data_IF_957868501872
#
_entry.id   IF_957868501872
#
_cell.length_a   1.000
_cell.length_b   1.000
_cell.length_c   1.000
_cell.angle_alpha   90.00
_cell.angle_beta   90.00
_cell.angle_gamma   90.00
#
_symmetry.space_group_name_H-M   'P 1'
#
loop_
_entity.id
_entity.type
_entity.pdbx_description
1 polymer ?
#
# COMPACT_ATOMS: atom_id res chain seq x y z
N UNK A 1 -54.54 -28.05 -39.96
CA UNK A 1 -54.02 -28.44 -38.72
C UNK A 1 -52.62 -27.67 -39.29
N UNK A 2 -51.97 -26.60 -39.06
CA UNK A 2 -51.07 -26.06 -39.36
C UNK A 2 -49.82 -25.45 -37.96
N UNK A 3 -49.27 -26.04 -37.43
CA UNK A 3 -48.46 -26.02 -35.96
C UNK A 3 -47.41 -24.35 -36.10
N UNK A 4 -48.14 -23.38 -35.06
CA UNK A 4 -47.40 -22.35 -34.80
C UNK A 4 -46.15 -22.91 -34.16
N UNK A 5 -44.68 -22.70 -34.90
CA UNK A 5 -44.12 -22.29 -34.28
C UNK A 5 -42.97 -20.53 -33.93
N UNK A 6 -43.67 -20.38 -32.79
CA UNK A 6 -42.90 -19.50 -31.93
C UNK A 6 -41.87 -19.87 -31.77
N UNK A 7 -40.53 -19.47 -32.44
CA UNK A 7 -39.30 -19.17 -31.48
C UNK A 7 -39.40 -18.26 -30.53
N UNK A 8 -38.91 -18.93 -30.13
CA UNK A 8 -38.68 -18.26 -28.24
C UNK A 8 -37.14 -17.99 -29.06
N UNK A 9 -37.20 -16.86 -28.82
CA UNK A 9 -35.53 -16.44 -29.05
C UNK A 9 -35.32 -15.81 -27.64
N UNK A 10 -34.11 -16.58 -27.74
CA UNK A 10 -33.40 -17.22 -26.23
C UNK A 10 -32.57 -15.62 -25.60
N UNK A 11 -33.85 -14.72 -24.66
CA UNK A 11 -33.05 -13.97 -24.30
C UNK A 11 -31.74 -13.74 -23.85
N UNK A 12 -30.98 -13.97 -24.46
CA UNK A 12 -29.54 -13.96 -24.04
C UNK A 12 -29.28 -12.61 -23.62
N UNK A 13 -29.60 -12.52 -22.15
CA UNK A 13 -29.21 -11.41 -21.10
C UNK A 13 -28.06 -12.18 -20.46
N UNK A 14 -27.00 -11.38 -21.21
CA UNK A 14 -25.92 -11.04 -20.66
C UNK A 14 -25.90 -10.48 -19.59
N UNK A 15 -25.60 -10.81 -18.30
CA UNK A 15 -26.08 -10.54 -16.75
C UNK A 15 -24.15 -9.96 -17.00
N UNK A 16 -24.07 -8.66 -17.72
CA UNK A 16 -22.93 -7.86 -17.50
C UNK A 16 -23.38 -7.64 -15.98
N UNK A 17 -21.91 -8.25 -15.35
CA UNK A 17 -21.71 -7.99 -13.87
C UNK A 17 -21.80 -7.00 -13.59
N UNK A 18 -22.62 -6.59 -13.07
CA UNK A 18 -22.78 -4.72 -12.79
C UNK A 18 -21.53 -4.86 -12.04
N UNK A 19 -20.58 -3.89 -12.36
CA UNK A 19 -19.04 -3.55 -11.30
C UNK A 19 -19.57 -3.00 -9.96
N UNK A 20 -20.18 -4.14 -9.30
CA UNK A 20 -20.70 -3.26 -7.66
C UNK A 20 -19.23 -3.09 -7.03
N UNK A 21 -18.90 -1.69 -7.58
CA UNK A 21 -18.21 -0.71 -6.91
C UNK A 21 -18.18 -0.87 -5.33
N UNK A 22 -18.04 -1.27 -4.58
CA UNK A 22 -17.83 -2.37 -3.50
C UNK A 22 -16.81 -1.54 -2.93
N UNK A 23 -17.05 -0.76 -1.76
CA UNK A 23 -16.18 0.24 -0.89
C UNK A 23 -15.17 -0.22 -0.45
N UNK A 24 -13.45 0.22 -0.86
CA UNK A 24 -12.51 -0.20 -0.73
C UNK A 24 -12.02 1.09 0.65
N UNK A 25 -12.86 1.56 0.89
CA UNK A 25 -12.82 2.56 2.07
C UNK A 25 -12.68 2.28 3.09
N UNK A 26 -13.70 1.13 3.22
CA UNK A 26 -13.45 0.06 4.96
C UNK A 26 -12.54 -0.36 5.37
N UNK A 27 -12.10 -1.25 4.16
CA UNK A 27 -10.63 -2.41 4.56
C UNK A 27 -9.39 -0.64 4.39
N UNK A 28 -8.77 -0.05 3.43
CA UNK A 28 -8.52 0.67 3.47
C UNK A 28 -8.65 1.68 4.63
N UNK A 29 -9.28 2.32 5.15
CA UNK A 29 -9.51 2.73 6.18
C UNK A 29 -9.09 2.09 7.62
N UNK A 30 -9.32 1.07 7.50
CA UNK A 30 -8.91 -0.54 9.03
C UNK A 30 -7.30 -0.41 8.72
N UNK A 31 -6.71 -0.76 7.99
CA UNK A 31 -5.20 -0.59 7.80
C UNK A 31 -4.64 0.78 7.86
N UNK A 32 -5.01 1.89 7.25
CA UNK A 32 -4.82 3.20 8.27
C UNK A 32 -4.71 3.50 9.22
N UNK A 33 -5.99 2.98 10.54
CA UNK A 33 -5.97 2.79 11.75
C UNK A 33 -5.07 1.87 12.64
N UNK A 34 -4.55 0.75 11.54
CA UNK A 34 -3.68 -0.31 11.88
C UNK A 34 -2.36 0.03 12.01
N UNK A 35 -1.90 0.91 10.80
CA UNK A 35 -0.28 1.36 10.86
C UNK A 35 -0.63 2.49 11.73
N UNK A 36 -1.69 3.54 11.99
CA UNK A 36 -1.25 4.56 12.86
C UNK A 36 -1.14 4.22 14.35
N UNK A 37 -2.08 3.03 15.04
CA UNK A 37 -1.65 2.52 15.99
C UNK A 37 -0.48 2.55 16.33
N UNK A 38 0.33 1.54 15.15
CA UNK A 38 0.94 0.40 15.52
C UNK A 38 2.43 1.32 15.32
N UNK A 39 2.36 2.62 14.43
CA UNK A 39 3.45 3.56 14.13
C UNK A 39 3.38 4.79 14.92
N UNK A 40 2.37 4.68 16.42
CA UNK A 40 1.64 6.14 17.00
C UNK A 40 3.26 6.71 17.77
N UNK A 41 3.43 5.82 18.32
CA UNK A 41 4.81 6.10 19.30
C UNK A 41 6.20 6.25 18.46
N UNK A 42 6.41 5.83 17.29
CA UNK A 42 7.59 5.99 16.39
C UNK A 42 7.96 7.44 16.07
N UNK A 43 6.70 8.27 15.99
CA UNK A 43 6.38 9.97 15.59
C UNK A 43 7.51 10.78 16.66
N UNK A 44 8.11 10.34 17.51
CA UNK A 44 8.68 10.50 18.87
C UNK A 44 10.13 10.39 19.26
N UNK A 45 10.59 9.21 18.82
CA UNK A 45 11.72 8.34 18.63
C UNK A 45 12.90 8.77 18.18
N UNK A 46 14.07 9.22 18.69
CA UNK A 46 15.22 9.65 18.05
C UNK A 46 15.72 8.98 17.40
N UNK A 47 16.69 9.24 16.02
CA UNK A 47 17.77 8.80 15.24
C UNK A 47 18.16 8.12 15.48
N UNK A 48 18.09 6.50 15.54
CA UNK A 48 19.15 5.56 16.49
C UNK A 48 19.68 4.21 15.55
N UNK A 49 20.95 3.68 15.75
CA UNK A 49 21.71 2.28 15.41
C UNK A 49 22.09 3.24 14.10
N UNK A 50 21.69 2.45 12.87
CA UNK A 50 21.81 2.70 11.91
C UNK A 50 21.68 4.21 10.86
N UNK A 51 20.65 4.96 11.70
CA UNK A 51 20.18 6.18 10.99
C UNK A 51 21.60 6.82 11.32
N UNK A 52 22.06 7.02 12.13
CA UNK A 52 23.31 7.80 12.82
C UNK A 52 24.07 7.82 11.70
N UNK A 53 24.60 6.58 10.99
CA UNK A 53 25.39 6.80 9.70
C UNK A 53 24.70 7.27 8.34
N UNK A 54 23.83 6.66 8.28
CA UNK A 54 22.90 6.54 7.01
C UNK A 54 21.68 8.06 6.74
N UNK A 55 21.89 8.98 8.48
CA UNK A 55 21.09 10.35 7.84
C UNK A 55 21.79 11.52 9.06
N UNK A 56 22.12 10.91 9.97
CA UNK A 56 22.82 12.21 10.67
C UNK A 56 24.19 12.51 10.37
N UNK A 57 25.03 11.32 10.24
CA UNK A 57 26.28 11.73 9.55
C UNK A 57 26.80 11.71 8.41
N UNK A 58 25.80 11.19 7.65
CA UNK A 58 25.80 11.02 6.01
C UNK A 58 25.83 12.71 5.47
N UNK A 59 26.99 13.15 4.73
CA UNK A 59 27.26 13.88 4.13
C UNK A 59 26.13 13.80 2.87
N UNK A 60 25.83 12.88 2.12
CA UNK A 60 25.25 12.32 0.85
C UNK A 60 23.77 12.90 1.08
N UNK A 61 23.24 12.65 2.49
CA UNK A 61 21.98 13.11 2.65
C UNK A 61 21.91 14.53 2.78
N UNK A 62 23.27 15.23 3.67
CA UNK A 62 22.76 16.74 3.81
C UNK A 62 22.89 17.47 2.58
N UNK A 63 24.21 17.41 1.46
CA UNK A 63 24.58 18.18 0.52
C UNK A 63 23.89 17.16 -0.92
N UNK A 64 22.97 16.40 -1.19
CA UNK A 64 22.24 15.77 -1.99
C UNK A 64 23.41 15.21 -3.38
N UNK A 65 24.69 14.42 -2.21
CA UNK A 65 25.61 13.59 -3.18
C UNK A 65 25.59 12.12 -3.14
N UNK A 66 25.06 11.52 -3.96
CA UNK A 66 24.70 10.36 -3.72
C UNK A 66 24.74 9.38 -5.20
N UNK A 67 25.33 8.36 -4.90
CA UNK A 67 25.33 7.50 -6.44
C UNK A 67 23.87 6.59 -6.87
N UNK A 68 23.69 7.06 -8.22
CA UNK A 68 22.66 6.06 -8.79
C UNK A 68 22.10 4.92 -9.16
N UNK A 69 23.51 4.20 -9.26
CA UNK A 69 24.14 3.13 -9.52
C UNK A 69 22.70 1.91 -8.58
N UNK A 70 22.81 1.27 -9.16
CA UNK A 70 21.62 -0.50 -9.09
C UNK A 70 21.90 -1.02 -7.61
N UNK A 71 23.41 -1.05 -7.37
CA UNK A 71 23.88 -1.33 -5.99
C UNK A 71 23.77 -0.13 -5.04
N UNK A 72 23.54 1.15 -5.15
CA UNK A 72 22.78 2.01 -4.30
C UNK A 72 21.25 2.44 -3.74
N UNK A 73 21.30 2.56 -2.38
CA UNK A 73 19.92 2.78 -1.95
C UNK A 73 19.58 4.55 -2.29
N UNK A 74 19.86 4.88 -3.98
CA UNK A 74 19.39 6.17 -4.57
C UNK A 74 18.25 7.07 -4.13
N UNK A 75 17.20 5.74 -4.20
CA UNK A 75 16.05 6.37 -3.77
C UNK A 75 15.95 6.63 -2.57
N UNK A 76 16.46 5.94 -1.44
CA UNK A 76 16.40 5.85 0.06
C UNK A 76 16.90 7.32 -0.13
N UNK A 77 18.06 7.29 -0.20
CA UNK A 77 18.87 8.68 -0.16
C UNK A 77 18.69 10.03 -0.32
N UNK A 78 17.79 9.88 -1.53
CA UNK A 78 17.05 10.71 -1.85
C UNK A 78 15.86 11.28 -1.08
N UNK A 79 14.66 10.71 -1.00
CA UNK A 79 13.60 10.45 0.16
C UNK A 79 14.66 11.07 1.57
N UNK A 80 15.44 11.09 2.01
CA UNK A 80 16.47 11.43 3.01
C UNK A 80 16.52 12.76 3.10
N UNK A 81 17.53 13.18 1.66
CA UNK A 81 17.81 14.48 1.60
C UNK A 81 16.34 15.66 1.22
N UNK A 82 15.56 14.88 0.98
CA UNK A 82 14.27 15.85 0.95
C UNK A 82 13.82 16.04 1.94
N UNK A 83 13.73 15.01 3.19
CA UNK A 83 13.53 15.05 4.46
C UNK A 83 13.86 16.34 5.14
N UNK A 84 15.70 16.18 4.86
CA UNK A 84 16.78 16.87 5.08
C UNK A 84 16.15 18.34 4.94
N UNK A 85 16.11 18.56 3.78
CA UNK A 85 15.73 19.70 3.43
C UNK A 85 14.14 20.42 3.82
N UNK A 86 13.26 19.63 4.28
CA UNK A 86 12.16 19.88 4.32
C UNK A 86 12.51 20.12 6.03
N UNK A 87 13.07 19.18 7.07
CA UNK A 87 12.68 19.58 8.53
C UNK A 87 14.21 19.48 9.15
N UNK A 88 14.99 19.36 8.85
CA UNK A 88 16.53 18.72 8.77
C UNK A 88 16.78 17.84 9.38
N UNK A 89 17.19 17.89 10.79
CA UNK A 89 17.27 16.28 11.81
C UNK A 89 16.12 16.37 12.57
N UNK A 90 14.78 17.45 12.66
CA UNK A 90 13.90 16.50 13.30
C UNK A 90 13.07 15.43 12.68
N UNK A 91 12.71 14.59 13.70
CA UNK A 91 12.38 13.41 13.26
C UNK A 91 11.22 13.03 12.91
N UNK A 92 9.99 13.52 13.09
CA UNK A 92 8.58 14.57 12.46
C UNK A 92 8.65 14.12 11.26
N UNK A 93 9.55 14.65 10.49
CA UNK A 93 8.94 13.89 8.54
C UNK A 93 9.55 13.09 8.44
N UNK A 94 10.57 12.28 8.67
CA UNK A 94 11.11 10.94 8.30
C UNK A 94 10.27 10.15 9.04
N UNK A 95 9.47 10.22 10.25
CA UNK A 95 8.71 9.33 10.51
C UNK A 95 7.20 9.24 10.10
N UNK A 96 6.85 10.51 9.54
CA UNK A 96 5.88 10.46 8.97
C UNK A 96 5.85 10.06 7.34
N UNK A 97 7.08 10.40 6.81
CA UNK A 97 7.35 9.95 5.64
C UNK A 97 6.89 8.42 5.14
N UNK A 98 8.18 7.55 6.46
CA UNK A 98 7.28 6.54 7.10
C UNK A 98 6.50 5.45 7.07
N UNK A 99 5.78 6.27 8.03
CA UNK A 99 4.68 6.01 7.64
C UNK A 99 3.52 5.68 6.19
N UNK A 100 3.70 6.99 5.77
CA UNK A 100 2.76 6.59 4.70
C UNK A 100 3.25 5.76 3.48
N UNK A 101 4.88 5.76 3.78
CA UNK A 101 4.94 4.57 2.85
C UNK A 101 4.81 3.43 3.63
N UNK A 102 4.24 3.00 4.62
CA UNK A 102 4.12 1.74 5.45
C UNK A 102 2.56 1.11 5.14
N UNK A 103 2.03 2.77 5.29
CA UNK A 103 0.70 2.27 4.71
C UNK A 103 0.21 1.98 3.26
N UNK A 104 1.12 2.75 2.08
CA UNK A 104 1.19 2.66 1.04
C UNK A 104 1.29 1.19 0.43
N UNK A 105 2.18 0.60 1.19
CA UNK A 105 3.09 -0.89 1.29
C UNK A 105 2.17 -1.89 1.62
N UNK A 106 1.10 -1.41 2.66
CA UNK A 106 -0.01 -2.11 3.42
C UNK A 106 -1.44 -3.06 2.45
N UNK A 107 -1.02 -1.54 1.77
CA UNK A 107 -2.30 -1.32 0.44
C UNK A 107 -2.05 -1.72 -0.54
N UNK A 108 -0.82 -2.15 -0.77
CA UNK A 108 -0.62 -2.68 -2.44
C UNK A 108 -0.33 -4.07 -1.77
N UNK A 109 -0.17 -4.41 -0.76
CA UNK A 109 -0.14 -6.42 -0.77
C UNK A 109 -1.88 -6.54 0.20
N UNK A 110 -2.42 -5.79 -0.30
CA UNK A 110 -3.83 -6.07 0.04
C UNK A 110 -4.44 -6.55 -1.08
N UNK A 111 -3.99 -5.61 -2.35
CA UNK A 111 -4.44 -5.25 -3.94
C UNK A 111 -3.75 -7.03 -4.23
N UNK A 112 -2.74 -7.33 -3.83
CA UNK A 112 -2.10 -8.23 -4.38
C UNK A 112 -2.82 -9.38 -3.84
N UNK A 113 -3.06 -9.94 -2.72
CA UNK A 113 -3.16 -10.46 -1.88
C UNK A 113 -4.95 -10.74 -2.37
N UNK A 114 -5.83 -9.90 -2.47
CA UNK A 114 -7.35 -9.65 -3.70
C UNK A 114 -6.98 -10.48 -4.67
N UNK A 115 -6.18 -10.04 -5.30
CA UNK A 115 -5.86 -10.62 -6.91
C UNK A 115 -4.95 -12.34 -6.47
N UNK A 116 -4.57 -12.42 -5.83
CA UNK A 116 -3.90 -14.01 -5.79
C UNK A 116 -4.95 -15.06 -5.21
N UNK A 117 -5.99 -14.53 -3.97
CA UNK A 117 -6.72 -15.14 -3.26
C UNK A 117 -7.96 -15.04 -4.29
N UNK A 118 -8.33 -14.70 -5.41
CA UNK A 118 -9.29 -15.05 -6.18
C UNK A 118 -9.24 -16.13 -7.51
N UNK A 119 -7.80 -15.93 -7.75
CA UNK A 119 -7.26 -17.68 -8.31
C UNK A 119 -7.44 -19.05 -7.02
N UNK A 120 -7.76 -18.67 -6.12
CA UNK A 120 -7.99 -19.70 -5.30
C UNK A 120 -9.55 -20.35 -5.11
N UNK A 121 -10.36 -19.39 -5.72
CA UNK A 121 -11.52 -20.10 -5.45
C UNK A 121 -12.16 -19.85 -4.19
N UNK A 122 -11.40 -19.18 -3.47
CA UNK A 122 -11.64 -18.31 -1.81
C UNK A 122 -12.92 -17.68 -1.79
N UNK A 123 -14.00 -18.21 -0.93
CA UNK A 123 -15.22 -16.92 -0.86
C UNK A 123 -15.13 -15.39 -0.70
N UNK A 124 -15.75 -14.87 -1.51
CA UNK A 124 -15.43 -13.01 -1.16
C UNK A 124 -15.00 -12.61 -0.07
N UNK A 125 -15.90 -13.01 0.75
CA UNK A 125 -15.78 -12.31 2.63
C UNK A 125 -14.37 -13.31 3.35
N UNK A 126 -14.21 -14.41 3.11
CA UNK A 126 -12.82 -14.92 3.47
C UNK A 126 -11.56 -14.60 2.85
N UNK A 127 -11.94 -13.84 1.67
CA UNK A 127 -10.60 -13.33 0.35
C UNK A 127 -10.25 -12.21 1.18
N UNK A 128 -11.27 -11.23 1.61
CA UNK A 128 -10.98 -9.87 1.90
C UNK A 128 -10.32 -10.07 3.50
N UNK A 129 -10.64 -11.17 4.57
CA UNK A 129 -10.41 -11.17 5.93
C UNK A 129 -9.07 -11.71 5.72
N UNK A 130 -8.51 -12.59 4.55
CA UNK A 130 -7.09 -12.78 4.46
C UNK A 130 -6.38 -12.00 3.73
N UNK A 131 -6.65 -10.73 2.52
CA UNK A 131 -5.83 -10.22 2.10
C UNK A 131 -5.73 -8.92 3.19
N UNK A 132 -6.80 -8.95 4.31
CA UNK A 132 -6.52 -7.56 4.96
C UNK A 132 -5.72 -8.01 6.80
N UNK A 133 -5.41 -9.34 6.89
CA UNK A 133 -4.23 -9.65 7.50
C UNK A 133 -3.32 -9.95 7.05
N UNK A 134 -2.78 -10.46 5.59
CA UNK A 134 -1.69 -10.19 5.08
C UNK A 134 -1.02 -8.68 5.11
N UNK A 135 -1.88 -7.95 4.92
CA UNK A 135 -1.58 -6.32 5.00
C UNK A 135 -1.21 -5.76 5.66
N UNK A 136 -1.78 -6.24 7.15
CA UNK A 136 -1.92 -5.54 7.94
C UNK A 136 -0.13 -6.01 9.05
N UNK A 137 0.62 -7.28 8.84
CA UNK A 137 2.32 -7.02 8.68
C UNK A 137 3.14 -6.64 8.08
#
# INVERSE_FOLDING_TARGET
MSRKRRSRARDSGRHEPALQKFPWALPAGLLFLAALIAYWNSFRVPLVFDDLLTIQRNAGVRFGEFHWGLAGRAVLYLTFTLNYVWSGQEVWSYHFINFCLHFLNGLLVFVLAEQVFRHVEINEQRRRLYAGLAAAF
#
